data_IF_845404144185
#
_entry.id   IF_845404144185
#
_cell.length_a   1.000
_cell.length_b   1.000
_cell.length_c   1.000
_cell.angle_alpha   90.00
_cell.angle_beta   90.00
_cell.angle_gamma   90.00
#
_symmetry.space_group_name_H-M   'P 1'
#
loop_
_entity.id
_entity.type
_entity.pdbx_description
1 polymer ?
#
# COMPACT_ATOMS: atom_id res chain seq x y z
N UNK A 1 16.46 -1.10 -10.77
CA UNK A 1 16.34 -1.07 -9.46
C UNK A 1 14.77 -1.65 -9.70
N UNK A 2 14.53 -3.24 -9.40
CA UNK A 2 14.10 -4.20 -9.95
C UNK A 2 13.27 -4.26 -8.74
N UNK A 3 13.47 -5.04 -7.51
CA UNK A 3 13.17 -5.75 -6.73
C UNK A 3 11.53 -5.48 -6.25
N UNK A 4 11.09 -3.98 -5.96
CA UNK A 4 10.19 -3.76 -5.40
C UNK A 4 8.76 -3.89 -5.48
N UNK A 5 8.69 -3.65 -7.05
CA UNK A 5 7.14 -3.65 -7.95
C UNK A 5 6.94 -5.06 -8.29
N UNK A 6 7.73 -6.07 -7.87
CA UNK A 6 7.21 -7.56 -8.05
C UNK A 6 7.17 -8.08 -7.36
N UNK A 7 7.48 -7.89 -6.07
CA UNK A 7 7.38 -8.43 -4.59
C UNK A 7 6.31 -7.84 -3.45
N UNK A 8 5.71 -6.81 -3.85
CA UNK A 8 5.01 -6.10 -3.26
C UNK A 8 3.90 -5.20 -3.73
N UNK A 9 3.97 -5.68 -5.05
CA UNK A 9 3.01 -5.54 -5.86
C UNK A 9 2.77 -3.41 -5.93
N UNK A 10 3.81 -2.70 -5.52
CA UNK A 10 3.99 -1.28 -5.87
C UNK A 10 3.92 -0.97 -6.98
N UNK A 11 3.13 -0.22 -8.00
CA UNK A 11 2.82 -0.04 -9.42
C UNK A 11 2.44 1.39 -8.91
N UNK A 12 3.51 2.55 -9.95
CA UNK A 12 3.73 3.87 -9.97
C UNK A 12 3.03 4.19 -11.65
N UNK A 13 1.99 5.05 -11.26
CA UNK A 13 1.31 5.63 -12.48
C UNK A 13 1.27 6.79 -12.87
N UNK A 14 2.04 7.66 -12.95
CA UNK A 14 2.20 8.90 -12.90
C UNK A 14 2.63 9.58 -11.64
N UNK A 15 1.65 9.89 -11.00
CA UNK A 15 1.44 10.28 -9.59
C UNK A 15 0.73 9.44 -8.64
N UNK A 16 0.52 8.48 -9.02
CA UNK A 16 -0.37 7.61 -7.53
C UNK A 16 -0.07 6.25 -7.78
N UNK A 17 0.27 6.16 -6.59
CA UNK A 17 0.77 4.58 -6.10
C UNK A 17 -0.02 3.38 -6.01
N UNK A 18 -0.62 2.56 -6.65
CA UNK A 18 -1.66 1.26 -7.23
C UNK A 18 -1.25 0.67 -5.43
N UNK A 19 -1.59 -0.20 -5.05
CA UNK A 19 -0.89 -1.31 -3.88
C UNK A 19 -2.00 -2.44 -4.55
N UNK A 20 -0.89 -3.54 -5.19
CA UNK A 20 -1.72 -4.82 -5.26
C UNK A 20 -0.29 -6.05 -4.75
N UNK A 21 -1.09 -6.01 -3.16
CA UNK A 21 0.23 -6.68 -2.66
C UNK A 21 -0.11 -8.41 -2.98
N UNK A 22 1.18 -8.87 -3.76
CA UNK A 22 0.97 -10.45 -3.66
C UNK A 22 1.74 -10.66 -2.19
N UNK A 23 1.35 -10.67 -1.37
CA UNK A 23 2.31 -11.29 0.13
C UNK A 23 1.73 -13.04 0.08
N UNK A 24 2.27 -13.56 0.54
CA UNK A 24 2.09 -14.63 1.13
C UNK A 24 1.26 -14.72 1.95
N UNK A 25 0.66 -15.63 2.31
CA UNK A 25 -0.46 -16.43 2.87
C UNK A 25 -0.28 -15.99 4.93
N UNK A 26 0.88 -16.95 4.98
CA UNK A 26 1.36 -16.73 6.42
C UNK A 26 1.87 -15.00 7.09
N UNK A 27 1.83 -14.16 6.10
CA UNK A 27 1.80 -12.58 5.87
C UNK A 27 0.69 -11.76 6.40
N UNK A 28 1.02 -11.66 8.08
CA UNK A 28 -0.24 -10.49 8.86
C UNK A 28 -0.25 -9.12 8.06
N UNK A 29 0.77 -8.30 7.51
CA UNK A 29 1.40 -7.40 7.09
C UNK A 29 2.58 -6.79 7.01
N UNK A 30 2.98 -5.50 6.41
CA UNK A 30 4.40 -5.40 6.16
C UNK A 30 4.16 -3.85 6.35
N UNK A 31 5.57 -2.94 6.38
CA UNK A 31 5.11 -1.89 6.45
C UNK A 31 6.78 -1.47 5.29
N UNK A 32 6.29 -0.10 4.66
CA UNK A 32 7.34 0.13 3.34
C UNK A 32 7.05 1.59 3.75
N UNK A 33 8.77 2.50 3.78
CA UNK A 33 8.70 3.58 3.65
C UNK A 33 8.75 3.97 2.12
N UNK A 34 8.14 4.66 1.43
CA UNK A 34 8.69 5.16 0.05
C UNK A 34 8.91 6.46 0.24
N UNK A 35 9.75 6.88 -0.87
CA UNK A 35 10.06 8.33 -0.87
C UNK A 35 9.84 8.53 -2.02
N UNK A 36 8.92 9.70 -2.82
CA UNK A 36 8.18 9.89 -3.96
C UNK A 36 9.12 11.64 -3.69
N UNK A 37 10.45 11.83 -4.62
CA UNK A 37 10.72 13.05 -4.35
C UNK A 37 11.33 13.42 -3.25
N UNK A 38 10.92 14.76 -2.65
CA UNK A 38 11.26 14.76 -0.92
C UNK A 38 10.63 14.49 0.02
N UNK A 39 9.46 14.01 -0.25
CA UNK A 39 8.34 13.91 0.26
C UNK A 39 8.38 12.38 0.57
N UNK A 40 7.66 11.51 2.11
CA UNK A 40 8.19 10.18 2.72
C UNK A 40 6.58 9.32 3.05
N UNK A 41 6.27 8.59 2.65
CA UNK A 41 4.88 8.05 3.05
C UNK A 41 5.87 6.73 3.63
N UNK A 42 4.89 6.61 5.02
CA UNK A 42 5.00 5.40 5.63
C UNK A 42 3.94 4.68 5.11
N UNK A 43 3.63 3.66 4.66
CA UNK A 43 2.78 2.87 3.93
C UNK A 43 2.78 1.45 5.06
N UNK A 44 1.64 1.23 5.67
CA UNK A 44 1.36 0.23 6.41
C UNK A 44 0.33 -0.94 5.71
N UNK A 45 0.42 -2.07 5.14
CA UNK A 45 -0.27 -2.94 4.80
C UNK A 45 -0.91 -4.09 5.85
N UNK A 46 -1.78 -4.01 6.09
CA UNK A 46 -2.35 -4.99 6.77
C UNK A 46 -3.56 -5.87 6.28
N UNK A 47 -3.78 -7.10 7.03
CA UNK A 47 -4.90 -7.75 5.91
C UNK A 47 -5.65 -8.26 7.87
N UNK A 48 -7.20 -8.22 6.93
CA UNK A 48 -7.77 -8.04 7.99
C UNK A 48 -8.15 -9.28 8.33
N UNK A 49 -7.68 -10.37 7.86
CA UNK A 49 -8.30 -12.06 8.10
C UNK A 49 -7.09 -12.86 7.69
N UNK A 50 -6.56 -13.84 8.35
CA UNK A 50 -5.01 -14.65 8.41
C UNK A 50 -5.95 -15.94 7.94
N UNK A 51 -7.08 -16.22 7.03
CA UNK A 51 -7.05 -17.35 6.66
C UNK A 51 -6.46 -17.85 5.44
N UNK A 52 -5.65 -18.66 5.55
CA UNK A 52 -4.43 -19.62 4.76
C UNK A 52 -4.88 -19.68 3.64
N UNK A 53 -4.39 -18.84 2.75
CA UNK A 53 -4.81 -19.83 1.15
C UNK A 53 -5.10 -18.87 0.48
N UNK A 54 -5.74 -16.92 1.21
CA UNK A 54 -6.55 -16.57 0.02
C UNK A 54 -5.83 -15.64 -0.57
N UNK A 55 -5.96 -15.10 -1.92
CA UNK A 55 -5.38 -13.83 -2.35
C UNK A 55 -6.05 -12.76 -2.15
N UNK A 56 -5.83 -12.28 -1.20
CA UNK A 56 -6.31 -10.64 -0.52
C UNK A 56 -6.17 -9.32 -1.63
N UNK A 57 -7.56 -8.80 -1.46
CA UNK A 57 -7.70 -7.70 -2.60
C UNK A 57 -7.52 -6.44 -1.48
N UNK A 58 -7.10 -5.64 -2.22
CA UNK A 58 -6.77 -4.28 -1.31
C UNK A 58 -8.13 -4.29 -1.86
N UNK A 59 -8.86 -3.39 -0.14
CA UNK A 59 -10.41 -2.89 -0.04
C UNK A 59 -10.95 -1.73 0.77
N UNK A 60 -9.72 -1.39 1.48
CA UNK A 60 -9.45 0.12 1.84
C UNK A 60 -7.94 0.58 2.18
N UNK A 61 -7.69 2.27 1.36
CA UNK A 61 -6.66 3.00 1.47
C UNK A 61 -7.20 4.05 2.58
N UNK A 62 -6.46 4.88 3.41
CA UNK A 62 -6.40 5.78 4.22
C UNK A 62 -5.01 5.96 3.81
N UNK A 63 -4.85 7.80 3.72
CA UNK A 63 -3.97 8.44 3.83
C UNK A 63 -4.27 9.66 4.64
N UNK A 64 -3.46 9.65 5.93
CA UNK A 64 -3.22 10.70 6.97
C UNK A 64 -4.82 10.59 7.50
N UNK A 65 -5.70 9.27 7.58
CA UNK A 65 -6.61 8.66 8.50
C UNK A 65 -8.09 9.10 7.18
N UNK A 66 -7.53 9.99 5.95
CA UNK A 66 -8.79 10.21 4.79
C UNK A 66 -8.76 8.84 4.50
N UNK A 67 -10.13 8.36 3.71
CA UNK A 67 -10.33 7.17 2.93
C UNK A 67 -10.14 7.93 1.66
N UNK A 68 -9.84 6.97 0.55
CA UNK A 68 -9.57 7.19 -0.85
C UNK A 68 -10.39 6.42 -1.37
N UNK A 69 -11.39 6.75 -2.77
CA UNK A 69 -12.20 6.10 -3.04
C UNK A 69 -11.98 4.89 -4.04
N UNK A 70 -10.27 5.46 -4.87
CA UNK A 70 -9.96 4.61 -5.69
C UNK A 70 -8.54 3.78 -5.33
N UNK A 71 -8.84 2.79 -4.16
CA UNK A 71 -7.91 2.40 -3.51
C UNK A 71 -6.27 2.77 -4.47
N UNK A 72 -5.42 3.93 -4.20
CA UNK A 72 -4.59 4.46 -4.81
C UNK A 72 -4.25 5.86 -4.05
N UNK A 73 -3.08 5.68 -3.43
CA UNK A 73 -2.11 6.64 -3.21
C UNK A 73 -1.67 8.24 -3.92
N UNK A 74 -2.53 8.93 -3.92
CA UNK A 74 -2.11 10.18 -5.05
C UNK A 74 -1.04 10.87 -4.11
N UNK A 75 0.60 10.72 -4.94
CA UNK A 75 1.61 11.04 -4.34
C UNK A 75 1.69 12.80 -4.81
N UNK A 76 1.98 13.51 -3.43
CA UNK A 76 2.50 14.40 -3.08
C UNK A 76 3.46 14.93 -3.07
N UNK A 77 4.52 15.81 -3.71
CA UNK A 77 5.54 16.45 -3.18
C UNK A 77 5.06 17.72 -2.24
N UNK A 78 4.70 17.91 -1.13
CA UNK A 78 4.65 18.87 -0.37
C UNK A 78 5.92 18.76 0.89
N UNK A 79 6.84 17.41 1.03
CA UNK A 79 8.11 17.39 1.85
C UNK A 79 7.43 17.44 3.46
N UNK A 80 6.22 16.73 3.48
CA UNK A 80 5.29 16.56 4.78
C UNK A 80 5.54 14.55 4.48
N UNK A 81 5.42 14.14 5.90
CA UNK A 81 5.58 13.07 6.08
C UNK A 81 3.99 12.53 6.24
N UNK A 82 3.88 11.21 5.44
CA UNK A 82 1.77 11.08 4.68
C UNK A 82 2.28 9.74 5.92
N UNK A 83 1.28 9.21 6.23
CA UNK A 83 0.71 7.89 7.11
C UNK A 83 -0.19 7.58 6.05
N UNK A 84 -0.12 6.53 5.43
CA UNK A 84 -0.92 5.20 4.50
C UNK A 84 -1.22 3.95 5.59
N UNK A 85 -2.27 3.76 5.59
CA UNK A 85 -2.72 2.39 5.58
C UNK A 85 -3.67 2.04 4.95
N UNK A 86 -2.94 0.56 4.44
CA UNK A 86 -3.74 -0.24 3.31
C UNK A 86 -4.57 -1.29 4.26
N UNK A 87 -5.80 -1.79 3.90
CA UNK A 87 -6.08 -2.77 4.53
C UNK A 87 -6.62 -3.88 3.54
N UNK A 88 -6.22 -5.27 3.34
CA UNK A 88 -6.86 -6.32 2.60
C UNK A 88 -7.57 -7.07 2.84
N UNK A 89 -8.94 -7.56 2.61
CA UNK A 89 -9.98 -8.23 2.78
C UNK A 89 -9.92 -9.37 1.33
N UNK A 90 -10.33 -10.62 1.94
CA UNK A 90 -11.05 -11.48 1.21
C UNK A 90 -12.33 -11.09 0.70
N UNK A 91 -12.09 -11.29 -1.15
CA UNK A 91 -13.50 -10.96 -1.37
C UNK A 91 -14.66 -12.33 -1.57
#
# INVERSE_FOLDING_TARGET
RLIVESLLGLRLEVDRLHVAPCLPAHWRGFKVHYRYRETVYHIAVARASVADDANGGVTNVKVDGVEQDNLAIDLVDDRREHWVAVTLQEA
#
